data_IF_287203425940
#
_entry.id   IF_287203425940
#
_cell.length_a   1.000
_cell.length_b   1.000
_cell.length_c   1.000
_cell.angle_alpha   90.00
_cell.angle_beta   90.00
_cell.angle_gamma   90.00
#
_symmetry.space_group_name_H-M   'P 1'
#
loop_
_entity.id
_entity.type
_entity.pdbx_description
1 polymer ?
#
# COMPACT_ATOMS: atom_id res chain seq x y z
N UNK A 1 -52.31 32.05 36.10
CA UNK A 1 -51.46 30.96 35.51
C UNK A 1 -50.24 31.13 35.27
N UNK A 2 -49.17 30.49 36.02
CA UNK A 2 -48.05 30.27 36.10
C UNK A 2 -47.51 29.06 35.20
N UNK A 3 -46.80 28.98 34.15
CA UNK A 3 -46.63 27.70 33.62
C UNK A 3 -44.85 27.48 34.24
N UNK A 4 -45.00 26.15 34.95
CA UNK A 4 -43.47 25.58 35.35
C UNK A 4 -42.87 24.94 34.35
N UNK A 5 -41.25 25.71 33.92
CA UNK A 5 -40.44 25.88 32.96
C UNK A 5 -40.23 24.03 33.26
N UNK A 6 -39.79 22.58 32.68
CA UNK A 6 -39.51 21.55 33.06
C UNK A 6 -37.89 21.53 32.39
N UNK A 7 -36.39 21.19 32.78
CA UNK A 7 -35.39 21.13 32.39
C UNK A 7 -35.70 20.06 31.15
N UNK A 8 -34.84 20.40 30.03
CA UNK A 8 -34.30 19.51 28.62
C UNK A 8 -33.52 18.37 29.76
N UNK A 9 -33.19 17.11 29.17
CA UNK A 9 -32.26 16.54 29.60
C UNK A 9 -30.90 16.86 28.33
N UNK A 10 -29.85 17.36 28.89
CA UNK A 10 -28.70 17.64 28.60
C UNK A 10 -27.97 15.45 28.19
N UNK A 11 -28.05 15.68 26.54
CA UNK A 11 -27.56 14.20 25.96
C UNK A 11 -26.39 14.65 26.19
N UNK A 12 -25.14 13.67 27.19
CA UNK A 12 -24.27 13.80 27.54
C UNK A 12 -23.39 12.76 25.80
N UNK A 13 -22.10 13.84 25.72
CA UNK A 13 -21.49 13.39 24.62
C UNK A 13 -20.50 12.24 25.01
N UNK A 14 -20.79 10.97 24.77
CA UNK A 14 -20.24 10.04 24.57
C UNK A 14 -19.23 10.19 24.27
N UNK A 15 -17.82 10.05 24.87
CA UNK A 15 -16.16 10.01 24.33
C UNK A 15 -16.05 8.69 23.53
N UNK A 16 -16.47 8.84 22.17
CA UNK A 16 -16.20 7.46 21.55
C UNK A 16 -14.20 7.77 21.73
N UNK A 17 -14.41 6.29 22.35
CA UNK A 17 -12.47 6.21 22.68
C UNK A 17 -12.63 5.58 20.89
N UNK A 18 -11.49 6.82 20.38
CA UNK A 18 -10.86 6.63 19.47
C UNK A 18 -10.05 5.17 19.22
N UNK A 19 -9.94 3.93 19.05
CA UNK A 19 -8.98 3.01 18.38
C UNK A 19 -8.69 3.51 17.05
N UNK A 20 -6.67 3.69 17.60
CA UNK A 20 -6.10 4.02 16.65
C UNK A 20 -5.58 2.83 15.65
N UNK A 21 -6.61 2.56 15.08
CA UNK A 21 -6.10 1.32 13.78
C UNK A 21 -5.52 2.06 12.96
N UNK A 22 -3.97 1.98 12.90
CA UNK A 22 -3.32 2.84 11.88
C UNK A 22 -3.77 2.17 10.60
N UNK A 23 -3.91 3.27 9.41
CA UNK A 23 -4.46 3.04 8.10
C UNK A 23 -3.53 2.32 7.05
N UNK A 24 -3.03 1.01 7.78
CA UNK A 24 -2.18 -0.09 6.57
C UNK A 24 -3.52 -1.45 6.57
N UNK A 25 -3.70 -1.38 5.50
CA UNK A 25 -4.69 -2.51 4.93
C UNK A 25 -4.20 -3.83 5.99
N UNK A 26 -4.44 -4.21 7.31
CA UNK A 26 -4.14 -5.43 7.27
C UNK A 26 -5.27 -6.36 6.93
N UNK A 27 -4.80 -6.70 5.51
CA UNK A 27 -5.33 -8.19 5.37
C UNK A 27 -4.34 -9.57 6.10
N UNK A 28 -5.53 -9.24 7.04
CA UNK A 28 -5.43 -10.90 8.15
C UNK A 28 -5.22 -12.20 7.60
N UNK A 29 -4.42 -12.81 6.90
CA UNK A 29 -4.01 -13.96 6.40
C UNK A 29 -4.97 -15.07 7.48
N UNK A 30 -5.74 -15.28 7.74
CA UNK A 30 -6.07 -16.41 8.60
C UNK A 30 -6.24 -17.88 7.83
N UNK A 31 -5.12 -18.44 8.24
CA UNK A 31 -4.34 -19.62 7.45
C UNK A 31 -4.90 -20.95 8.56
N UNK A 32 -6.13 -21.33 7.93
CA UNK A 32 -7.05 -22.70 8.69
C UNK A 32 -6.18 -23.67 7.92
N UNK A 33 -5.38 -24.31 8.96
CA UNK A 33 -5.22 -25.59 9.42
C UNK A 33 -5.83 -26.60 9.77
N UNK A 34 -6.81 -27.25 9.39
CA UNK A 34 -7.44 -28.56 9.47
C UNK A 34 -7.16 -29.81 8.59
N UNK A 35 -6.54 -30.73 9.30
CA UNK A 35 -6.90 -32.21 8.93
C UNK A 35 -5.98 -32.85 9.45
N UNK A 36 -7.02 -34.09 10.55
CA UNK A 36 -6.14 -34.86 11.67
C UNK A 36 -6.07 -35.94 11.55
N UNK A 37 -5.15 -36.77 12.23
CA UNK A 37 -4.89 -38.63 12.68
C UNK A 37 -3.74 -38.53 12.75
N UNK A 38 -2.80 -38.69 13.47
CA UNK A 38 -3.27 -39.87 15.05
C UNK A 38 -2.53 -40.65 15.03
N UNK A 39 -1.84 -41.14 16.26
CA UNK A 39 -1.50 -42.31 16.88
C UNK A 39 0.49 -42.34 17.76
N UNK A 40 -0.27 -42.05 19.01
CA UNK A 40 0.75 -42.84 20.06
C UNK A 40 2.45 -42.57 20.40
N UNK A 41 3.24 -42.91 21.27
CA UNK A 41 3.04 -42.93 22.60
C UNK A 41 4.22 -42.63 23.30
N UNK A 42 4.46 -41.78 24.51
CA UNK A 42 4.88 -42.09 25.54
C UNK A 42 6.69 -41.57 25.27
N UNK A 43 6.61 -40.54 26.55
CA UNK A 43 8.25 -39.90 27.20
C UNK A 43 8.21 -38.70 27.65
N UNK A 44 8.07 -38.98 28.55
CA UNK A 44 7.86 -37.29 29.44
C UNK A 44 9.53 -37.06 30.60
N UNK A 45 9.70 -35.67 30.68
CA UNK A 45 10.60 -34.94 31.31
C UNK A 45 11.87 -35.17 31.35
N UNK A 46 13.04 -33.75 30.99
CA UNK A 46 13.35 -32.56 31.75
C UNK A 46 13.99 -31.56 31.37
N UNK A 47 13.50 -30.80 31.68
CA UNK A 47 14.55 -29.50 31.82
C UNK A 47 15.73 -28.75 31.16
N UNK A 48 16.27 -28.03 30.02
CA UNK A 48 17.80 -27.52 29.55
C UNK A 48 18.83 -26.93 30.29
N UNK A 49 19.11 -25.95 30.13
CA UNK A 49 19.56 -25.42 28.91
C UNK A 49 21.14 -25.51 28.40
N UNK A 50 21.34 -25.32 27.33
CA UNK A 50 22.36 -24.67 27.22
C UNK A 50 22.99 -24.13 25.33
N UNK A 51 23.70 -23.25 25.51
CA UNK A 51 24.12 -22.08 24.12
C UNK A 51 25.44 -22.77 23.68
N UNK A 52 25.62 -23.13 22.15
CA UNK A 52 27.03 -22.70 22.16
C UNK A 52 26.48 -21.42 20.65
N UNK A 53 26.66 -20.20 20.42
CA UNK A 53 28.26 -19.38 19.69
C UNK A 53 28.92 -20.56 18.65
N UNK A 54 28.40 -19.58 17.32
CA UNK A 54 29.09 -19.60 16.46
C UNK A 54 30.55 -20.23 15.93
N UNK A 55 30.39 -20.38 14.64
CA UNK A 55 31.76 -20.58 13.57
C UNK A 55 31.50 -20.29 12.33
N UNK A 56 32.33 -19.23 11.74
CA UNK A 56 32.29 -18.83 10.32
C UNK A 56 33.15 -20.06 9.48
N UNK A 57 32.78 -19.76 8.34
CA UNK A 57 34.16 -19.53 6.98
C UNK A 57 33.32 -19.52 5.92
N UNK A 58 34.25 -18.23 4.69
CA UNK A 58 34.25 -18.30 3.51
C UNK A 58 35.26 -19.22 3.05
N UNK A 59 35.28 -19.48 2.26
CA UNK A 59 36.30 -18.65 0.76
C UNK A 59 36.35 -18.54 -0.22
N UNK A 60 37.27 -17.38 -1.00
CA UNK A 60 37.03 -16.48 -2.35
C UNK A 60 37.57 -17.25 -3.56
N UNK A 61 36.94 -17.47 -4.63
CA UNK A 61 37.74 -17.08 -6.11
C UNK A 61 38.05 -17.77 -6.91
N UNK A 62 38.04 -17.45 -8.42
CA UNK A 62 38.77 -17.70 -9.42
C UNK A 62 37.46 -18.64 -10.55
N UNK A 63 37.50 -17.72 -12.04
CA UNK A 63 37.79 -16.57 -12.46
C UNK A 63 38.54 -16.96 -13.78
N UNK A 64 37.39 -16.56 -15.00
CA UNK A 64 37.84 -17.29 -16.23
C UNK A 64 36.66 -17.16 -17.39
N UNK A 65 36.99 -16.05 -18.34
CA UNK A 65 36.26 -15.48 -19.49
C UNK A 65 35.81 -16.77 -20.39
N UNK A 66 34.41 -16.54 -21.19
CA UNK A 66 34.56 -16.71 -22.89
C UNK A 66 33.25 -16.17 -23.42
N UNK A 67 33.59 -15.28 -24.69
CA UNK A 67 32.28 -15.02 -25.22
C UNK A 67 31.80 -16.17 -26.59
N UNK A 68 30.40 -15.67 -26.51
CA UNK A 68 29.71 -15.90 -27.75
C UNK A 68 28.34 -15.23 -28.29
N UNK A 69 28.24 -14.17 -28.65
CA UNK A 69 26.83 -13.47 -29.44
C UNK A 69 26.19 -14.38 -30.13
N UNK A 70 25.10 -14.05 -30.21
CA UNK A 70 24.07 -14.65 -30.85
C UNK A 70 22.92 -13.26 -30.94
N UNK A 71 22.51 -12.20 -31.87
CA UNK A 71 21.34 -11.25 -31.74
C UNK A 71 20.21 -12.13 -32.18
N UNK A 72 19.11 -11.94 -31.28
CA UNK A 72 17.75 -11.80 -31.49
C UNK A 72 16.72 -10.41 -31.12
N UNK A 73 16.46 -10.04 -31.92
CA UNK A 73 15.94 -8.79 -31.80
C UNK A 73 14.47 -8.79 -30.83
N UNK A 74 14.52 -8.27 -30.21
CA UNK A 74 12.58 -8.53 -28.83
C UNK A 74 11.92 -6.97 -28.76
N UNK A 75 10.76 -7.16 -29.39
CA UNK A 75 9.92 -6.34 -29.62
C UNK A 75 9.88 -4.94 -28.47
N UNK A 76 10.31 -4.32 -29.40
CA UNK A 76 10.24 -2.66 -28.76
C UNK A 76 8.93 -2.37 -27.75
N UNK A 77 9.30 -2.82 -26.22
CA UNK A 77 8.53 -2.16 -25.40
C UNK A 77 8.44 -0.53 -24.91
N UNK A 78 7.25 0.38 -24.57
CA UNK A 78 6.59 1.58 -24.92
C UNK A 78 7.59 2.30 -24.05
N UNK A 79 8.09 3.37 -24.85
CA UNK A 79 9.28 4.59 -24.32
C UNK A 79 8.81 4.94 -22.78
N UNK A 80 9.68 4.57 -21.87
CA UNK A 80 9.59 5.57 -20.91
C UNK A 80 10.15 6.91 -20.82
N UNK A 81 9.16 7.76 -20.29
CA UNK A 81 9.36 9.18 -20.34
C UNK A 81 10.61 9.46 -19.80
N UNK A 82 11.79 9.65 -19.74
CA UNK A 82 13.08 10.02 -18.71
C UNK A 82 12.93 10.93 -17.83
N UNK A 83 11.95 10.62 -17.31
CA UNK A 83 12.23 11.16 -16.13
C UNK A 83 13.16 10.86 -15.29
N UNK A 84 14.25 11.16 -14.53
CA UNK A 84 15.18 10.74 -13.42
C UNK A 84 14.38 9.90 -12.08
N UNK A 85 14.49 9.57 -11.61
CA UNK A 85 14.08 8.84 -10.65
C UNK A 85 14.04 10.18 -8.95
N UNK A 86 13.02 10.19 -8.73
CA UNK A 86 13.71 10.87 -7.54
C UNK A 86 14.12 10.10 -6.49
N UNK A 87 13.85 8.63 -6.03
CA UNK A 87 14.34 8.15 -5.38
C UNK A 87 14.59 6.56 -5.91
N UNK A 88 16.10 5.58 -5.65
CA UNK A 88 16.16 4.34 -6.28
C UNK A 88 15.41 3.57 -5.60
N UNK A 89 14.66 2.39 -5.91
CA UNK A 89 13.81 1.49 -5.29
C UNK A 89 13.94 1.68 -4.19
N UNK A 90 14.78 0.62 -2.63
CA UNK A 90 14.44 0.56 -1.60
C UNK A 90 15.54 1.51 -1.12
N UNK A 91 15.40 2.07 0.11
CA UNK A 91 16.15 3.02 1.40
C UNK A 91 15.52 3.39 2.27
N UNK A 92 16.17 3.96 3.47
CA UNK A 92 15.73 5.01 4.66
C UNK A 92 16.15 6.11 3.94
N UNK A 93 14.96 7.18 3.99
CA UNK A 93 15.32 8.63 3.13
C UNK A 93 14.94 9.54 3.89
N UNK A 94 15.92 10.18 4.30
CA UNK A 94 15.76 11.70 5.33
C UNK A 94 14.59 12.78 4.26
N UNK A 95 13.64 13.08 5.03
CA UNK A 95 12.65 14.26 4.21
C UNK A 95 12.99 15.20 5.05
N UNK A 96 12.99 16.21 3.63
CA UNK A 96 14.04 17.80 3.36
C UNK A 96 15.38 17.97 2.97
N UNK A 97 15.86 16.61 3.28
CA UNK A 97 17.23 16.52 2.72
C UNK A 97 17.64 15.59 1.71
N UNK A 98 17.64 14.00 1.99
CA UNK A 98 17.61 13.32 0.38
C UNK A 98 16.29 13.39 -0.34
N UNK A 99 15.00 13.47 0.18
CA UNK A 99 13.97 13.65 -0.89
C UNK A 99 13.77 15.69 -0.29
N UNK A 100 12.73 16.30 -1.08
CA UNK A 100 11.59 17.34 -0.32
C UNK A 100 9.90 16.82 -0.50
N UNK A 101 9.47 17.28 0.56
CA UNK A 101 8.32 17.35 0.74
C UNK A 101 7.54 17.04 -0.68
N UNK A 102 6.54 16.91 -0.96
CA UNK A 102 5.73 16.86 -2.40
C UNK A 102 4.98 15.04 -2.55
N UNK A 103 4.56 14.49 -3.76
CA UNK A 103 3.69 14.29 -4.29
C UNK A 103 4.89 12.75 -4.85
N UNK A 104 5.02 11.22 -4.79
CA UNK A 104 5.66 10.47 -5.66
C UNK A 104 5.27 9.33 -5.85
N UNK A 105 5.55 8.98 -6.83
CA UNK A 105 4.78 7.48 -6.98
C UNK A 105 6.02 6.59 -7.48
N UNK A 106 5.29 5.30 -7.39
CA UNK A 106 6.16 3.98 -7.75
C UNK A 106 4.92 3.58 -8.56
N UNK A 107 5.24 2.76 -9.99
CA UNK A 107 4.16 1.75 -10.71
C UNK A 107 5.19 0.41 -10.97
N UNK A 108 4.17 -0.54 -11.21
CA UNK A 108 4.80 -2.22 -11.65
C UNK A 108 5.27 -2.62 -10.59
N UNK A 109 4.39 -2.34 -9.28
CA UNK A 109 5.06 -3.45 -8.33
C UNK A 109 4.28 -4.35 -8.47
N UNK A 110 5.44 -5.43 -8.34
CA UNK A 110 5.17 -6.94 -7.92
C UNK A 110 4.52 -7.73 -6.35
N UNK A 111 3.52 -8.67 -6.74
CA UNK A 111 3.41 -9.32 -5.23
C UNK A 111 3.24 -8.59 -4.31
N UNK A 112 3.25 -8.75 -2.83
CA UNK A 112 3.30 -8.06 -1.49
C UNK A 112 4.51 -6.98 -1.36
N UNK A 113 5.32 -7.27 -2.35
CA UNK A 113 7.43 -7.20 -1.89
C UNK A 113 7.70 -5.60 -1.99
N UNK A 114 6.35 -4.15 -2.50
CA UNK A 114 6.29 -3.24 -2.10
C UNK A 114 6.15 -2.84 -0.72
N UNK A 115 6.76 -2.34 0.24
CA UNK A 115 6.39 -1.62 1.57
C UNK A 115 6.85 -0.28 1.43
N UNK A 116 6.24 0.91 1.86
CA UNK A 116 7.00 1.98 1.85
C UNK A 116 6.25 3.03 3.41
N UNK A 117 6.83 3.41 3.65
CA UNK A 117 6.40 4.14 5.26
C UNK A 117 7.05 5.25 5.45
N UNK A 118 5.92 6.33 5.97
CA UNK A 118 6.49 8.03 6.19
C UNK A 118 6.49 8.03 7.73
N UNK A 119 7.53 8.23 8.49
CA UNK A 119 7.72 8.24 9.90
C UNK A 119 8.23 9.66 10.18
N UNK A 120 7.99 9.46 11.67
CA UNK A 120 8.37 10.90 12.50
C UNK A 120 9.52 11.00 13.23
N UNK A 121 10.73 9.49 13.23
CA UNK A 121 11.67 9.62 13.46
C UNK A 121 12.50 8.50 13.35
N UNK A 122 13.87 8.53 13.21
CA UNK A 122 14.70 6.93 13.12
C UNK A 122 14.07 5.47 14.18
N UNK A 123 13.45 5.71 14.79
CA UNK A 123 13.76 4.66 16.23
C UNK A 123 13.33 3.53 15.71
N UNK A 124 12.35 3.26 14.60
CA UNK A 124 11.88 1.53 14.25
C UNK A 124 10.84 1.68 15.22
N UNK A 125 10.15 2.19 16.09
CA UNK A 125 8.99 2.11 16.60
C UNK A 125 7.90 2.02 16.00
N UNK A 126 6.67 1.29 16.04
CA UNK A 126 5.73 1.46 15.36
C UNK A 126 4.93 2.70 15.73
N UNK A 127 5.18 2.96 16.92
CA UNK A 127 4.52 4.35 17.25
C UNK A 127 5.11 5.63 16.61
N UNK A 128 6.26 5.58 15.60
CA UNK A 128 6.84 6.54 15.41
C UNK A 128 6.21 6.51 13.34
N UNK A 129 5.42 5.01 13.10
CA UNK A 129 5.04 5.19 11.83
C UNK A 129 3.77 6.42 11.59
N UNK A 130 4.18 7.21 11.11
CA UNK A 130 3.16 8.60 10.15
C UNK A 130 1.85 7.17 9.19
N UNK A 131 2.18 6.70 8.80
CA UNK A 131 0.97 6.21 7.56
C UNK A 131 2.61 5.00 6.81
N UNK A 132 1.87 4.11 6.55
CA UNK A 132 2.69 2.73 5.47
C UNK A 132 1.94 1.70 4.45
N UNK A 133 2.45 1.15 4.17
CA UNK A 133 1.57 0.27 3.25
C UNK A 133 2.02 -0.75 2.44
N UNK A 134 1.39 -2.07 2.10
CA UNK A 134 2.11 -2.69 1.11
C UNK A 134 0.99 -2.96 -0.39
N UNK A 135 1.99 -3.02 -1.19
CA UNK A 135 1.59 -1.97 -2.71
C UNK A 135 1.77 -3.43 -3.42
N UNK A 136 0.71 -3.89 -4.51
CA UNK A 136 0.56 -4.24 -5.86
C UNK A 136 0.58 -2.59 -6.62
N UNK A 137 0.99 -3.05 -7.99
CA UNK A 137 0.47 -2.18 -9.10
C UNK A 137 1.66 -1.06 -8.65
N UNK A 138 0.62 -0.08 -8.39
CA UNK A 138 1.18 1.87 -8.52
C UNK A 138 0.93 2.04 -6.70
N UNK A 139 1.78 2.87 -6.57
CA UNK A 139 1.38 3.41 -5.45
C UNK A 139 1.61 5.13 -5.28
N UNK A 140 0.69 6.07 -4.80
CA UNK A 140 1.48 7.51 -4.91
C UNK A 140 1.73 7.56 -3.25
N UNK A 141 2.44 8.24 -2.56
CA UNK A 141 2.48 9.05 -1.65
C UNK A 141 3.40 10.32 -1.62
N UNK A 142 1.92 11.43 -0.28
CA UNK A 142 2.75 12.32 -0.03
C UNK A 142 3.37 12.82 0.88
N UNK A 143 4.64 12.98 0.55
CA UNK A 143 5.73 13.36 2.39
C UNK A 143 4.85 14.66 2.24
N UNK A 144 5.04 14.98 3.60
CA UNK A 144 4.90 16.15 4.31
C UNK A 144 5.74 16.69 4.85
N UNK A 145 6.15 17.85 4.98
CA UNK A 145 6.89 18.99 5.78
C UNK A 145 7.38 18.18 7.10
N UNK A 146 6.13 18.12 7.99
CA UNK A 146 6.38 17.41 9.05
C UNK A 146 7.33 16.14 9.06
N UNK A 147 7.09 15.36 8.00
CA UNK A 147 7.81 14.15 7.63
C UNK A 147 9.32 13.99 8.35
N UNK A 148 9.73 12.87 8.80
CA UNK A 148 11.09 13.28 9.21
C UNK A 148 11.74 11.94 8.30
N UNK A 149 11.27 10.86 8.14
CA UNK A 149 11.86 9.61 7.18
C UNK A 149 11.06 9.35 6.09
N UNK A 150 11.34 8.85 5.02
CA UNK A 150 10.55 7.58 4.19
C UNK A 150 11.53 6.65 3.78
N UNK A 151 10.47 5.41 4.26
CA UNK A 151 11.10 4.10 4.01
C UNK A 151 10.51 3.84 3.10
N UNK A 152 11.28 2.70 1.87
CA UNK A 152 10.98 2.15 0.76
C UNK A 152 11.38 0.68 0.49
N UNK A 153 10.90 -0.21 0.60
CA UNK A 153 11.67 -1.60 0.71
C UNK A 153 10.73 -2.86 -0.36
N UNK A 154 11.70 -3.18 -1.53
CA UNK A 154 11.04 -3.79 -2.52
C UNK A 154 10.41 -2.98 -3.50
N UNK A 155 9.93 -1.98 -3.69
CA UNK A 155 9.71 -1.15 -4.30
C UNK A 155 10.32 -0.71 -5.53
N UNK A 156 9.68 -0.89 -7.14
CA UNK A 156 10.30 -0.03 -8.01
C UNK A 156 10.85 1.55 -8.06
N UNK A 157 11.54 2.07 -8.27
CA UNK A 157 11.95 3.28 -8.50
C UNK A 157 10.71 4.47 -8.38
N UNK A 158 10.96 5.61 -7.69
CA UNK A 158 9.66 6.68 -7.12
C UNK A 158 10.00 7.86 -8.19
N UNK A 159 9.22 8.25 -8.43
CA UNK A 159 9.29 9.64 -9.06
C UNK A 159 8.44 11.06 -8.43
N UNK A 160 8.91 12.13 -8.83
CA UNK A 160 8.13 13.22 -8.61
C UNK A 160 6.87 13.65 -9.32
N UNK A 161 5.74 13.23 -8.78
CA UNK A 161 4.29 14.08 -9.51
C UNK A 161 4.04 15.29 -9.01
N UNK A 162 3.54 16.53 -10.35
CA UNK A 162 3.17 17.63 -9.54
C UNK A 162 1.43 17.40 -9.52
N UNK A 163 1.47 17.60 -8.48
CA UNK A 163 -0.05 17.51 -7.97
C UNK A 163 -1.46 17.94 -8.73
N UNK A 164 -0.65 18.94 -9.69
CA UNK A 164 -1.60 19.19 -10.67
C UNK A 164 -1.54 18.30 -12.40
N UNK A 165 -1.09 17.56 -12.10
CA UNK A 165 -0.73 16.64 -13.39
C UNK A 165 -1.87 16.28 -13.86
N UNK A 166 -2.34 16.07 -14.75
CA UNK A 166 -4.01 15.29 -15.37
C UNK A 166 -3.18 15.40 -16.87
N UNK A 167 -4.53 13.72 -17.63
CA UNK A 167 -3.97 13.29 -19.03
C UNK A 167 -5.11 14.14 -19.70
N UNK A 168 -4.96 14.01 -21.13
CA UNK A 168 -5.75 14.14 -21.66
C UNK A 168 -6.82 13.19 -22.48
N UNK A 169 -6.16 11.87 -22.05
CA UNK A 169 -6.52 10.51 -22.12
C UNK A 169 -6.51 9.73 -20.86
N UNK A 170 -7.01 10.18 -19.65
CA UNK A 170 -6.53 9.13 -18.52
C UNK A 170 -7.55 8.12 -19.12
N UNK A 171 -7.43 6.57 -18.10
CA UNK A 171 -7.92 5.24 -18.37
C UNK A 171 -9.45 5.20 -17.95
N UNK A 172 -10.07 4.70 -18.61
CA UNK A 172 -11.60 4.13 -18.00
C UNK A 172 -11.23 2.82 -17.77
N UNK A 173 -10.54 2.07 -17.32
CA UNK A 173 -10.36 0.92 -16.63
C UNK A 173 -9.17 0.93 -15.53
N UNK A 174 -9.30 0.30 -14.06
CA UNK A 174 -8.74 0.13 -12.91
C UNK A 174 -8.54 -1.21 -12.71
N UNK A 175 -7.13 -1.49 -13.30
CA UNK A 175 -6.86 -3.48 -13.39
C UNK A 175 -6.66 -3.71 -11.35
N UNK A 176 -8.16 -4.31 -11.17
CA UNK A 176 -8.58 -4.53 -9.51
C UNK A 176 -7.18 -4.90 -8.38
N UNK A 177 -5.76 -5.08 -8.90
CA UNK A 177 -4.83 -5.19 -7.77
C UNK A 177 -3.65 -4.07 -8.33
N UNK A 178 -3.99 -3.05 -9.06
CA UNK A 178 -3.91 -1.79 -9.44
C UNK A 178 -3.20 -0.91 -8.98
N UNK A 179 -2.84 -1.11 -7.41
CA UNK A 179 -2.90 -0.15 -6.57
C UNK A 179 -3.75 0.91 -6.36
N UNK A 180 -3.19 2.53 -6.31
CA UNK A 180 -3.73 3.70 -6.32
C UNK A 180 -3.46 4.23 -7.90
N UNK A 181 -4.96 4.65 -8.03
CA UNK A 181 -4.56 5.47 -9.50
C UNK A 181 -4.98 7.05 -9.19
N UNK A 182 -4.46 8.30 -9.56
CA UNK A 182 -4.45 9.45 -9.50
C UNK A 182 -5.74 9.81 -10.14
N UNK A 183 -7.19 10.18 -10.31
CA UNK A 183 -8.19 10.82 -10.95
C UNK A 183 -7.85 12.07 -11.93
N UNK A 184 -7.74 11.72 -12.61
CA UNK A 184 -7.75 12.92 -14.11
C UNK A 184 -6.34 12.54 -14.80
N UNK A 185 -5.57 12.01 -14.14
CA UNK A 185 -4.12 11.79 -14.84
C UNK A 185 -3.76 10.19 -15.41
N UNK A 186 -4.41 9.19 -14.28
CA UNK A 186 -4.54 7.94 -14.19
C UNK A 186 -5.74 7.32 -14.66
N UNK A 187 -6.97 7.70 -13.86
CA UNK A 187 -7.71 7.18 -14.22
C UNK A 187 -9.04 8.21 -14.77
N UNK A 188 -9.97 7.87 -15.45
CA UNK A 188 -11.16 9.34 -15.48
C UNK A 188 -12.04 8.90 -14.40
N UNK A 189 -12.77 10.18 -14.29
CA UNK A 189 -13.43 10.62 -13.18
C UNK A 189 -14.87 10.01 -13.72
N UNK A 190 -15.75 9.05 -13.34
CA UNK A 190 -16.87 8.28 -13.86
C UNK A 190 -17.22 7.34 -12.80
N UNK A 191 -18.40 6.55 -13.40
CA UNK A 191 -19.16 5.15 -12.54
C UNK A 191 -18.27 4.03 -12.82
N UNK A 192 -18.03 3.13 -11.90
CA UNK A 192 -17.04 2.10 -12.20
C UNK A 192 -18.19 1.08 -11.76
N UNK A 193 -17.68 -0.36 -12.59
CA UNK A 193 -18.39 -1.75 -12.34
C UNK A 193 -17.33 -2.59 -11.82
N UNK A 194 -17.16 -3.43 -10.97
CA UNK A 194 -16.31 -4.61 -10.66
C UNK A 194 -17.18 -5.70 -10.80
N UNK A 195 -17.02 -7.23 -11.14
CA UNK A 195 -17.65 -7.93 -10.30
C UNK A 195 -16.84 -8.48 -8.91
N UNK A 196 -16.77 -7.58 -8.39
CA UNK A 196 -15.97 -7.96 -6.33
C UNK A 196 -14.81 -9.01 -6.53
N UNK A 197 -14.65 -9.23 -5.79
CA UNK A 197 -13.31 -10.56 -5.14
C UNK A 197 -12.67 -10.83 -6.38
N UNK A 198 -11.55 -10.86 -7.19
CA UNK A 198 -10.82 -11.73 -8.11
C UNK A 198 -10.43 -13.18 -7.54
N UNK A 199 -10.66 -13.81 -9.01
CA UNK A 199 -10.65 -15.34 -8.35
C UNK A 199 -9.44 -15.47 -7.51
N UNK A 200 -8.88 -16.25 -6.69
CA UNK A 200 -7.54 -16.36 -5.54
C UNK A 200 -7.49 -15.43 -4.76
N UNK A 201 -8.22 -14.18 -4.44
CA UNK A 201 -7.55 -13.21 -4.09
C UNK A 201 -8.12 -13.75 -2.27
N UNK A 202 -7.38 -13.00 -1.43
CA UNK A 202 -8.30 -12.91 -0.32
C UNK A 202 -9.70 -11.87 0.21
N UNK A 203 -9.76 -11.11 -0.83
CA UNK A 203 -10.51 -9.83 -0.75
C UNK A 203 -10.48 -8.81 -1.50
N UNK A 204 -11.67 -8.32 -1.66
CA UNK A 204 -11.51 -6.87 -2.66
C UNK A 204 -11.96 -5.39 -1.99
N UNK A 205 -10.64 -5.00 -1.58
CA UNK A 205 -10.96 -3.18 -1.43
C UNK A 205 -10.74 -2.69 -2.30
N UNK A 206 -11.50 -1.56 -1.98
CA UNK A 206 -11.65 -0.19 -2.90
C UNK A 206 -11.49 0.66 -2.03
N UNK A 207 -11.01 1.76 -2.35
CA UNK A 207 -11.21 3.44 -1.76
C UNK A 207 -10.87 4.70 -2.40
N UNK A 208 -11.71 5.61 -2.29
CA UNK A 208 -11.87 6.94 -2.94
C UNK A 208 -10.71 8.11 -1.82
N UNK A 209 -10.03 8.41 -2.13
CA UNK A 209 -9.13 9.22 -1.36
C UNK A 209 -9.15 10.90 -1.58
N UNK A 210 -8.89 12.12 -0.67
CA UNK A 210 -8.57 13.27 -1.10
C UNK A 210 -7.15 13.44 -1.41
N UNK A 211 -6.45 13.15 -0.97
CA UNK A 211 -4.75 12.93 -1.00
C UNK A 211 -4.14 11.48 -0.99
N UNK A 212 -2.83 11.16 -1.18
CA UNK A 212 -1.98 10.53 -0.49
C UNK A 212 -1.65 10.46 0.55
N UNK A 213 -1.82 11.17 1.48
CA UNK A 213 -0.62 11.29 2.76
C UNK A 213 -1.28 9.72 3.37
N UNK A 214 -2.17 8.93 3.16
CA UNK A 214 -2.67 7.88 3.61
C UNK A 214 -3.24 8.15 5.16
N UNK A 215 -3.53 8.91 5.36
CA UNK A 215 -4.25 8.92 6.94
C UNK A 215 -5.85 8.73 6.70
N UNK A 216 -6.55 8.37 8.35
CA UNK A 216 -7.77 8.00 8.34
C UNK A 216 -8.92 9.52 7.44
N UNK A 217 -8.41 10.39 7.97
CA UNK A 217 -8.88 11.89 7.45
C UNK A 217 -8.87 12.03 5.72
N UNK A 218 -7.83 11.43 5.08
CA UNK A 218 -7.75 11.77 3.69
C UNK A 218 -9.03 10.33 2.75
N UNK A 219 -9.62 9.83 3.46
CA UNK A 219 -10.38 8.25 2.69
C UNK A 219 -11.77 9.46 2.69
N UNK A 220 -11.74 9.80 1.71
CA UNK A 220 -13.66 9.69 1.06
C UNK A 220 -14.47 9.09 1.39
N UNK A 221 -14.38 8.07 0.87
CA UNK A 221 -14.81 6.56 1.27
C UNK A 221 -14.31 5.60 0.70
N UNK A 222 -14.84 4.15 1.24
CA UNK A 222 -14.09 2.75 0.83
C UNK A 222 -14.95 1.71 1.46
N UNK A 223 -14.63 0.79 1.05
CA UNK A 223 -15.52 -0.48 1.27
C UNK A 223 -14.93 -1.88 0.34
N UNK A 224 -14.95 -2.98 1.32
CA UNK A 224 -15.19 -4.37 1.14
C UNK A 224 -15.82 -4.93 0.97
N UNK A 225 -16.35 -4.91 -0.50
CA UNK A 225 -17.45 -5.41 -1.26
C UNK A 225 -16.75 -7.23 -1.67
N UNK A 226 -18.10 -8.15 -0.98
CA UNK A 226 -18.46 -9.55 -1.14
C UNK A 226 -18.31 -10.34 -2.83
N UNK A 227 -19.21 -9.38 -3.24
CA UNK A 227 -19.76 -9.64 -4.52
C UNK A 227 -19.41 -8.24 -5.68
N UNK A 228 -20.54 -8.11 -6.65
CA UNK A 228 -20.58 -7.31 -7.90
C UNK A 228 -20.33 -5.96 -6.82
N UNK A 229 -19.55 -4.91 -6.91
CA UNK A 229 -19.39 -3.42 -6.57
C UNK A 229 -19.83 -2.57 -7.73
N UNK A 230 -19.87 -1.37 -7.79
CA UNK A 230 -20.11 0.06 -8.28
C UNK A 230 -19.76 0.77 -7.55
N UNK A 231 -19.07 2.26 -7.46
CA UNK A 231 -18.24 3.02 -7.82
C UNK A 231 -18.20 4.24 -8.49
N UNK A 232 -19.02 5.49 -8.16
CA UNK A 232 -18.52 6.56 -8.52
C UNK A 232 -17.11 7.52 -7.76
N UNK A 233 -16.31 7.83 -8.93
CA UNK A 233 -15.35 8.42 -8.63
C UNK A 233 -15.45 9.73 -9.27
N UNK A 234 -15.35 10.73 -8.52
CA UNK A 234 -16.16 12.17 -8.97
C UNK A 234 -13.98 12.81 -9.36
N UNK A 235 -14.41 14.07 -9.73
CA UNK A 235 -13.62 14.34 -10.28
C UNK A 235 -12.90 15.38 -9.38
N UNK A 236 -13.54 15.46 -8.27
CA UNK A 236 -12.98 15.84 -7.11
C UNK A 236 -12.18 15.17 -6.18
N UNK A 237 -12.33 14.02 -6.57
CA UNK A 237 -11.48 12.68 -5.56
C UNK A 237 -10.12 12.78 -5.83
N UNK A 238 -9.01 12.80 -5.14
CA UNK A 238 -7.32 12.75 -5.57
C UNK A 238 -7.19 11.39 -6.21
N UNK A 239 -7.45 9.99 -5.43
CA UNK A 239 -7.15 9.33 -6.06
C UNK A 239 -8.38 8.49 -5.94
N UNK A 240 -8.16 7.09 -6.40
CA UNK A 240 -9.22 5.95 -6.62
C UNK A 240 -8.01 4.48 -6.18
N UNK A 241 -8.11 3.95 -4.84
CA UNK A 241 -7.03 2.69 -4.68
C UNK A 241 -8.04 1.45 -4.88
N UNK A 242 -7.32 0.58 -5.18
CA UNK A 242 -7.70 -0.71 -5.11
C UNK A 242 -7.06 -1.95 -5.10
N UNK A 243 -7.47 -3.03 -4.16
CA UNK A 243 -6.69 -4.57 -3.93
C UNK A 243 -7.76 -5.63 -4.20
N UNK A 244 -7.09 -6.41 -4.63
CA UNK A 244 -7.79 -8.05 -4.72
C UNK A 244 -9.38 -7.90 -5.33
N UNK A 245 -9.54 -6.75 -6.15
CA UNK A 245 -10.84 -6.96 -6.91
C UNK A 245 -10.85 -7.48 -8.67
N UNK A 246 -11.59 -7.94 -8.92
CA UNK A 246 -11.60 -7.60 -10.62
C UNK A 246 -11.72 -6.59 -11.48
N UNK A 247 -11.51 -6.40 -12.64
CA UNK A 247 -10.85 -5.59 -12.95
C UNK A 247 -12.07 -4.47 -12.94
N UNK A 248 -12.16 -2.96 -12.68
CA UNK A 248 -13.29 -1.97 -12.76
C UNK A 248 -13.42 -1.48 -13.74
N UNK A 249 -14.59 -1.13 -14.21
CA UNK A 249 -14.77 -0.97 -15.66
C UNK A 249 -15.57 0.72 -15.89
N UNK A 250 -15.25 1.77 -16.28
CA UNK A 250 -16.47 3.33 -16.66
C UNK A 250 -17.31 2.15 -17.43
N UNK A 251 -18.80 2.79 -16.44
CA UNK A 251 -20.29 1.97 -17.23
C UNK A 251 -20.64 3.97 -17.92
#
# INVERSE_FOLDING_TARGET
>A
MSQSSTPRPRHGRSARHRVLTGAGALVALVALAACTGGGGTSGSKDTGPKKPTAAGNSPKAGGGQTAGGKTSAKPSEPKKDGKKAAMRGSGTFQAGSDLQPGTYRTTGNKGLGCYWERAKDASGEVESIIANDNVTGTSYVTIEAGDKLFKSNGCNDWETIDPKAVSDAPKTEAAGDGGMFKVGLDLAPGTYKSSGPAAGSAGCYWERAKNASHDVDSIAANDNPTGPAVVTVSAQDGYFKTTGCATWKKS
#
